data_IF_477058490176
#
_entry.id   IF_477058490176
#
_cell.length_a   1.000
_cell.length_b   1.000
_cell.length_c   1.000
_cell.angle_alpha   90.00
_cell.angle_beta   90.00
_cell.angle_gamma   90.00
#
_symmetry.space_group_name_H-M   'P 1'
#
loop_
_entity.id
_entity.type
_entity.pdbx_description
1 polymer ?
#
# COMPACT_ATOMS: atom_id res chain seq x y z
N UNK A 1 10.67 -6.14 38.59
CA UNK A 1 9.06 -5.95 37.85
C UNK A 1 9.40 -4.30 37.34
N UNK A 2 8.71 -4.23 35.92
CA UNK A 2 8.99 -3.05 35.35
C UNK A 2 10.06 -2.26 33.98
N UNK A 3 9.86 -2.21 32.75
CA UNK A 3 8.93 -1.69 31.82
C UNK A 3 8.82 -1.58 30.70
N UNK A 4 7.49 -1.85 30.28
CA UNK A 4 7.41 -2.06 28.94
C UNK A 4 7.77 -0.79 28.13
N UNK A 5 8.66 -1.42 26.64
CA UNK A 5 8.74 0.15 25.57
C UNK A 5 8.53 -1.05 24.66
N UNK A 6 7.80 -1.33 23.81
CA UNK A 6 7.67 -2.23 22.74
C UNK A 6 7.37 -0.39 21.84
N UNK A 7 8.99 -0.14 20.95
CA UNK A 7 9.16 0.67 20.13
C UNK A 7 8.71 0.26 19.35
N UNK A 8 7.58 0.71 18.46
CA UNK A 8 6.72 0.67 17.21
C UNK A 8 8.12 0.83 16.02
N UNK A 9 8.35 -0.66 15.61
CA UNK A 9 9.50 -0.98 14.69
C UNK A 9 8.59 -0.35 13.61
N UNK A 10 8.87 1.18 12.91
CA UNK A 10 8.10 1.46 11.43
C UNK A 10 9.50 1.11 10.80
N UNK A 11 9.04 -0.22 10.29
CA UNK A 11 9.38 -0.98 9.36
C UNK A 11 10.68 -0.02 8.26
N UNK A 12 11.64 -0.19 8.64
CA UNK A 12 12.88 0.34 7.17
C UNK A 12 12.06 0.46 6.06
N UNK A 13 11.77 -0.31 5.58
CA UNK A 13 11.11 -0.26 4.52
C UNK A 13 9.95 0.60 4.34
N UNK A 14 8.78 0.76 5.12
CA UNK A 14 8.25 1.71 5.14
C UNK A 14 8.63 3.48 5.04
N UNK A 15 10.17 3.44 5.73
CA UNK A 15 10.29 4.81 6.07
C UNK A 15 10.96 5.16 4.47
N UNK A 16 11.91 4.50 4.10
CA UNK A 16 12.11 3.79 2.80
C UNK A 16 11.02 4.49 1.67
N UNK A 17 9.94 3.40 1.50
CA UNK A 17 9.02 4.02 0.66
C UNK A 17 8.16 5.02 1.03
N UNK A 18 8.37 5.63 2.46
CA UNK A 18 7.54 7.32 2.10
C UNK A 18 9.02 8.05 2.12
N UNK A 19 9.71 7.78 2.16
CA UNK A 19 11.20 8.33 1.15
C UNK A 19 10.55 8.48 -0.32
N UNK A 20 10.71 7.82 -1.01
CA UNK A 20 10.64 7.47 -2.24
C UNK A 20 9.09 8.02 -2.40
N UNK A 21 8.14 8.11 -2.18
CA UNK A 21 6.56 8.33 -2.11
C UNK A 21 6.31 9.57 -1.73
N UNK A 22 7.53 10.36 -1.34
CA UNK A 22 7.25 11.52 -0.78
C UNK A 22 6.30 12.50 -1.14
N UNK A 23 5.53 13.05 -0.90
CA UNK A 23 4.09 13.74 -1.53
C UNK A 23 4.03 14.74 -2.61
N UNK A 24 5.61 14.72 -2.93
CA UNK A 24 5.81 15.88 -3.81
C UNK A 24 6.33 15.27 -5.77
N UNK A 25 6.49 13.83 -5.33
CA UNK A 25 6.81 13.25 -6.96
C UNK A 25 5.59 13.32 -7.82
N UNK A 26 5.44 14.30 -8.44
CA UNK A 26 5.02 14.20 -9.80
C UNK A 26 3.67 13.38 -9.61
N UNK A 27 2.30 13.76 -10.34
CA UNK A 27 1.18 13.08 -10.48
C UNK A 27 1.43 11.80 -11.67
N UNK A 28 2.12 11.71 -12.24
CA UNK A 28 2.53 10.43 -13.67
C UNK A 28 3.07 9.07 -11.90
N UNK A 29 3.81 9.64 -11.58
CA UNK A 29 4.57 8.64 -10.72
C UNK A 29 3.50 7.72 -9.48
N UNK A 30 2.09 8.44 -9.10
CA UNK A 30 1.18 7.93 -8.63
C UNK A 30 0.06 6.93 -9.68
N UNK A 31 0.10 7.72 -10.55
CA UNK A 31 -0.99 6.61 -11.53
C UNK A 31 0.13 5.36 -11.89
N UNK A 32 1.68 5.14 -12.22
CA UNK A 32 2.40 4.48 -12.35
C UNK A 32 1.98 3.32 -11.07
N UNK A 33 2.11 4.00 -9.56
CA UNK A 33 2.30 2.98 -8.95
C UNK A 33 1.17 2.15 -8.76
N UNK A 34 -0.37 2.86 -8.80
CA UNK A 34 -1.59 2.87 -9.00
C UNK A 34 -1.51 1.47 -10.00
N UNK A 35 -0.86 1.97 -11.98
CA UNK A 35 -0.85 1.11 -12.62
C UNK A 35 -0.27 -0.73 -12.13
N UNK A 36 0.80 -0.40 -11.76
CA UNK A 36 1.71 -1.42 -11.12
C UNK A 36 0.64 -2.24 -10.26
N UNK A 37 0.07 -2.04 -9.23
CA UNK A 37 -0.68 -2.88 -8.52
C UNK A 37 -1.88 -3.33 -8.96
N UNK A 38 -2.22 -2.59 -10.09
CA UNK A 38 -3.42 -3.27 -11.10
C UNK A 38 -2.58 -4.43 -12.17
N UNK A 39 -1.86 -4.13 -12.52
CA UNK A 39 -0.88 -5.11 -13.32
C UNK A 39 -0.36 -6.72 -11.93
N UNK A 40 0.04 -6.53 -10.88
CA UNK A 40 -0.21 -7.01 -9.97
C UNK A 40 -0.97 -8.13 -9.52
N UNK A 41 -2.51 -7.35 -9.40
CA UNK A 41 -3.87 -7.97 -9.21
C UNK A 41 -3.77 -8.78 -10.64
N UNK A 42 -3.53 -7.76 -11.91
CA UNK A 42 -4.17 -9.49 -13.09
C UNK A 42 -3.12 -10.09 -13.22
N UNK A 43 -1.97 -9.89 -12.45
CA UNK A 43 -0.90 -11.52 -12.63
C UNK A 43 -1.57 -12.29 -11.98
N UNK A 44 -1.72 -11.70 -10.46
CA UNK A 44 -2.58 -13.11 -9.14
C UNK A 44 -3.46 -13.58 -9.75
N UNK A 45 -4.71 -13.07 -10.37
CA UNK A 45 -5.66 -13.54 -10.94
C UNK A 45 -5.54 -14.42 -12.11
N UNK A 46 -4.34 -14.40 -12.80
CA UNK A 46 -3.89 -15.60 -13.79
C UNK A 46 -3.21 -16.20 -12.91
N UNK A 47 -2.48 -16.14 -12.29
CA UNK A 47 -1.67 -17.49 -11.48
C UNK A 47 -3.19 -18.03 -10.30
N UNK A 48 -3.73 -17.76 -9.84
CA UNK A 48 -5.18 -17.69 -9.19
C UNK A 48 -6.47 -18.77 -10.45
N UNK A 49 -6.17 -18.55 -11.70
CA UNK A 49 -6.94 -19.33 -12.81
C UNK A 49 -6.10 -20.74 -12.78
N UNK A 50 -4.78 -20.48 -12.90
CA UNK A 50 -3.94 -21.44 -13.74
C UNK A 50 -3.86 -22.31 -11.97
N UNK A 51 -3.82 -21.90 -10.76
CA UNK A 51 -3.56 -22.93 -9.80
C UNK A 51 -5.10 -23.36 -9.44
N UNK A 52 -6.05 -23.14 -9.56
CA UNK A 52 -7.02 -23.93 -10.27
C UNK A 52 -7.38 -24.89 -11.23
N UNK A 53 -6.39 -25.07 -12.13
CA UNK A 53 -6.35 -26.18 -13.27
C UNK A 53 -5.63 -26.93 -12.46
N UNK A 54 -4.35 -26.93 -11.90
CA UNK A 54 -3.83 -27.53 -11.34
C UNK A 54 -4.44 -28.72 -10.55
N UNK A 55 -5.12 -28.12 -9.57
CA UNK A 55 -6.27 -28.74 -8.56
C UNK A 55 -5.05 -28.57 -6.77
N UNK A 56 -3.95 -27.60 -6.77
CA UNK A 56 -3.08 -27.84 -5.92
C UNK A 56 -3.74 -27.10 -5.24
N UNK A 57 -4.52 -27.62 -3.80
CA UNK A 57 -5.16 -26.67 -2.83
C UNK A 57 -4.14 -25.88 -1.88
N UNK A 58 -3.06 -26.05 -1.86
CA UNK A 58 -2.10 -25.08 -1.47
C UNK A 58 -1.72 -24.20 -2.34
N UNK A 59 -1.57 -24.29 -3.33
CA UNK A 59 -1.19 -22.98 -4.09
C UNK A 59 -2.08 -21.88 -4.10
N UNK A 60 -3.94 -22.39 -4.05
CA UNK A 60 -4.77 -21.88 -3.92
C UNK A 60 -4.84 -20.56 -2.75
N UNK A 61 -4.75 -21.32 -1.87
CA UNK A 61 -4.30 -20.80 -0.33
C UNK A 61 -3.56 -19.84 -0.35
N UNK A 62 -2.60 -19.64 -1.20
CA UNK A 62 -0.82 -19.28 -0.73
C UNK A 62 -1.27 -18.13 -1.84
N UNK A 63 -1.75 -18.05 -2.97
CA UNK A 63 -1.84 -17.19 -4.00
C UNK A 63 -3.95 -16.22 -3.42
N UNK A 64 -4.64 -16.67 -3.18
CA UNK A 64 -5.45 -15.80 -2.40
C UNK A 64 -4.87 -15.43 -1.52
N UNK A 65 -4.04 -15.91 -0.38
CA UNK A 65 -3.90 -15.16 0.50
C UNK A 65 -2.12 -13.54 0.03
N UNK A 66 -2.09 -13.85 -1.56
CA UNK A 66 -1.43 -12.75 -2.04
C UNK A 66 -1.97 -11.66 -2.73
N UNK A 67 -3.28 -11.92 -3.19
CA UNK A 67 -4.25 -11.52 -3.59
C UNK A 67 -5.25 -10.38 -2.42
N UNK A 68 -5.12 -11.00 -1.06
CA UNK A 68 -5.48 -10.60 -0.06
C UNK A 68 -4.49 -9.26 0.37
N UNK A 69 -3.05 -9.55 0.77
CA UNK A 69 -2.30 -8.60 0.91
C UNK A 69 -1.75 -7.47 -0.19
N UNK A 70 -2.38 -7.61 -1.23
CA UNK A 70 -2.63 -7.07 -2.58
C UNK A 70 -3.55 -5.90 -2.66
N UNK A 71 -4.88 -6.10 -2.41
CA UNK A 71 -5.73 -5.52 -2.25
C UNK A 71 -5.67 -4.70 -0.93
N UNK A 72 -5.20 -5.16 0.37
CA UNK A 72 -4.88 -4.44 1.34
C UNK A 72 -3.87 -3.26 1.35
N UNK A 73 -3.19 -3.50 0.88
CA UNK A 73 -1.89 -2.71 0.35
C UNK A 73 -2.28 -1.66 -1.03
N UNK A 74 -3.55 -1.80 -1.81
CA UNK A 74 -4.05 -0.66 -2.52
C UNK A 74 -5.47 0.21 -1.65
N UNK A 75 -5.48 -0.40 -0.55
CA UNK A 75 -6.39 0.27 0.15
C UNK A 75 -5.73 1.22 1.18
N UNK A 76 -4.86 0.62 1.32
CA UNK A 76 -3.89 1.47 2.57
C UNK A 76 -3.08 2.50 1.59
N UNK A 77 -2.79 2.21 0.24
CA UNK A 77 -2.31 3.03 -0.79
C UNK A 77 -3.33 4.77 -0.97
N UNK A 78 -4.43 4.04 -1.15
CA UNK A 78 -4.90 4.96 -1.20
C UNK A 78 -5.42 6.04 -0.07
N UNK A 79 -5.61 5.36 0.87
CA UNK A 79 -5.96 5.52 2.17
C UNK A 79 -4.96 6.90 2.77
N UNK A 80 -3.48 6.67 2.38
CA UNK A 80 -2.60 7.49 2.32
C UNK A 80 -2.87 8.65 1.58
N UNK A 81 -2.96 8.71 0.14
CA UNK A 81 -3.27 9.51 -1.00
C UNK A 81 -4.40 10.82 -0.15
N UNK A 82 -5.49 10.53 -0.35
CA UNK A 82 -6.33 11.64 0.49
C UNK A 82 -6.08 11.57 1.68
N UNK A 83 -5.54 11.38 2.75
CA UNK A 83 -5.35 11.52 4.39
C UNK A 83 -3.88 12.55 3.71
N UNK A 84 -2.80 12.60 2.64
CA UNK A 84 -2.11 13.52 2.54
C UNK A 84 -2.79 14.93 2.01
N UNK A 85 -3.10 14.09 0.95
CA UNK A 85 -4.08 15.97 0.05
C UNK A 85 -5.19 16.28 1.69
N UNK A 86 -5.70 15.81 3.02
CA UNK A 86 -6.01 16.46 3.97
C UNK A 86 -5.05 17.58 4.65
N UNK A 87 -4.08 16.65 5.14
CA UNK A 87 -3.12 17.29 5.70
C UNK A 87 -2.10 18.86 5.30
N UNK A 88 -2.18 18.58 3.63
CA UNK A 88 -2.06 20.22 2.80
C UNK A 88 -2.82 20.86 3.10
N UNK A 89 -4.16 20.58 3.06
CA UNK A 89 -5.44 21.89 3.07
C UNK A 89 -5.52 22.39 4.33
N UNK A 90 -5.50 21.06 5.21
CA UNK A 90 -5.05 21.68 6.75
C UNK A 90 -3.98 22.77 7.15
N UNK A 91 -2.67 22.33 6.55
CA UNK A 91 -1.50 23.83 6.75
C UNK A 91 -1.89 24.88 5.96
N UNK A 92 -2.44 24.40 4.79
CA UNK A 92 -3.01 26.07 4.22
C UNK A 92 -4.17 26.51 5.20
N UNK A 93 -4.99 26.07 5.91
CA UNK A 93 -6.19 26.48 6.51
C UNK A 93 -5.10 26.87 7.51
N UNK A 94 -4.40 26.29 8.24
CA UNK A 94 -3.69 27.18 9.50
C UNK A 94 -3.10 28.38 9.47
N UNK A 95 -2.23 28.52 7.82
CA UNK A 95 -1.72 29.57 7.54
C UNK A 95 -2.21 30.57 7.23
N UNK A 96 -3.82 30.80 6.63
CA UNK A 96 -4.65 31.71 6.13
C UNK A 96 -5.53 32.35 7.61
N UNK A 97 -5.61 31.27 8.66
CA UNK A 97 -6.22 31.86 9.92
C UNK A 97 -5.34 32.32 10.72
N UNK A 98 -3.91 32.18 11.22
CA UNK A 98 -3.10 32.87 12.11
C UNK A 98 -2.11 34.44 11.25
#
# INVERSE_FOLDING_TARGET
MEKKKQRSEVSSTEAVLLGALAPGVNAPTWNTLKLSFLMLGLCLTFMLSIAFTSGQSMLLVHVGFLIVIASSLFVLLNWYVIFMKCFEYLEELIETFT
#
